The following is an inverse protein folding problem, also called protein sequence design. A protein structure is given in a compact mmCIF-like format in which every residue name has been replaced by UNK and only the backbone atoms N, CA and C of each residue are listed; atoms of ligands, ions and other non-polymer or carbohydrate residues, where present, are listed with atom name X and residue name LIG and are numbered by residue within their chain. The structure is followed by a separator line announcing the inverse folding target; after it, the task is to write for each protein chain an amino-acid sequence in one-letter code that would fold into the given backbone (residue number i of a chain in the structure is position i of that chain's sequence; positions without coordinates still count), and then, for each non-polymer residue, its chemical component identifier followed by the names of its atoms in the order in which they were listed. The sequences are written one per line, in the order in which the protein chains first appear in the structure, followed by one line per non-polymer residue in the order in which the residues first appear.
data_IF_255874394031
#
_entry.id   IF_255874394031
#
_cell.length_a   1.000
_cell.length_b   1.000
_cell.length_c   1.000
_cell.angle_alpha   90.00
_cell.angle_beta   90.00
_cell.angle_gamma   90.00
#
_symmetry.space_group_name_H-M   'P 1'
#
loop_
_entity.id
_entity.type
_entity.pdbx_description
1 polymer ?
#
# COMPACT_ATOMS: atom_id res chain seq x y z
N UNK A 1 76.72 -16.65 5.87
CA UNK A 1 75.82 -17.07 4.70
C UNK A 1 74.09 -16.10 4.93
N UNK A 2 73.61 -15.08 4.72
CA UNK A 2 72.67 -14.57 5.31
C UNK A 2 71.78 -15.30 3.95
N UNK A 3 70.79 -15.71 4.63
CA UNK A 3 69.64 -16.07 3.98
C UNK A 3 68.22 -14.80 3.70
N UNK A 4 68.32 -14.26 2.86
CA UNK A 4 67.52 -13.33 2.65
C UNK A 4 65.97 -14.20 2.56
N UNK A 5 64.94 -13.46 3.37
CA UNK A 5 63.96 -13.49 3.04
C UNK A 5 63.20 -12.58 1.96
N UNK A 6 62.60 -13.66 1.16
CA UNK A 6 61.71 -12.79 -0.27
C UNK A 6 60.23 -13.30 0.39
N UNK A 7 59.42 -12.44 0.94
CA UNK A 7 58.18 -12.08 1.52
C UNK A 7 57.27 -11.32 0.05
N UNK A 8 57.38 -12.05 -1.38
CA UNK A 8 56.26 -11.77 -2.10
C UNK A 8 54.78 -11.44 -1.76
N UNK A 9 54.82 -10.09 -1.33
CA UNK A 9 53.25 -9.41 -1.16
C UNK A 9 52.69 -9.97 -2.72
N UNK A 10 51.85 -10.81 -2.59
CA UNK A 10 50.96 -11.00 -3.28
C UNK A 10 49.55 -9.58 -3.49
N UNK A 11 50.18 -8.83 -4.25
CA UNK A 11 48.66 -7.68 -4.06
C UNK A 11 47.14 -8.41 -5.11
N UNK A 12 46.29 -8.32 -4.27
CA UNK A 12 44.86 -8.99 -4.69
C UNK A 12 44.25 -7.39 -5.25
N UNK A 13 44.16 -7.20 -6.45
CA UNK A 13 43.38 -6.10 -6.55
C UNK A 13 41.92 -6.38 -5.61
N UNK A 14 41.42 -5.57 -4.74
CA UNK A 14 40.37 -5.85 -4.24
C UNK A 14 39.85 -4.80 -5.48
N UNK A 15 38.87 -5.26 -6.04
CA UNK A 15 38.11 -5.14 -6.95
C UNK A 15 36.41 -4.11 -5.69
N UNK A 16 37.07 -2.96 -5.67
CA UNK A 16 35.60 -2.61 -4.74
C UNK A 16 34.74 -1.82 -5.95
N UNK A 17 33.65 -2.70 -6.10
CA UNK A 17 32.39 -2.41 -6.46
C UNK A 17 31.97 -0.55 -5.86
N UNK A 18 32.37 0.72 -6.86
CA UNK A 18 32.00 1.58 -6.22
C UNK A 18 30.57 1.59 -6.54
N UNK A 19 29.29 2.35 -5.80
CA UNK A 19 28.21 2.69 -6.07
C UNK A 19 28.18 3.01 -7.67
N UNK A 20 27.11 3.01 -8.36
CA UNK A 20 27.16 3.17 -9.89
C UNK A 20 25.83 3.69 -9.85
N UNK A 21 25.50 4.79 -10.90
CA UNK A 21 23.94 5.10 -11.21
C UNK A 21 24.08 4.85 -12.36
N UNK A 22 22.86 3.96 -12.74
CA UNK A 22 22.15 3.61 -14.40
C UNK A 22 20.79 4.54 -14.45
N UNK A 23 21.01 5.24 -15.13
CA UNK A 23 19.71 5.64 -15.57
C UNK A 23 19.11 4.89 -16.92
N UNK A 24 17.71 4.49 -16.94
CA UNK A 24 17.10 3.62 -18.06
C UNK A 24 17.21 4.85 -19.36
N UNK A 25 17.26 4.11 -20.49
CA UNK A 25 17.65 4.51 -21.93
C UNK A 25 16.62 4.88 -22.63
N UNK A 26 16.11 3.60 -22.45
CA UNK A 26 14.59 2.82 -23.54
C UNK A 26 13.52 3.63 -23.59
N UNK A 27 12.61 3.78 -24.97
CA UNK A 27 11.42 4.00 -24.16
C UNK A 27 10.86 2.19 -24.25
N UNK A 28 11.04 1.10 -24.38
CA UNK A 28 10.89 0.02 -23.82
C UNK A 28 12.01 -0.98 -24.16
N UNK A 29 12.21 -2.25 -22.88
CA UNK A 29 13.22 -3.05 -23.25
C UNK A 29 13.15 -3.79 -22.08
N UNK A 30 14.11 -4.74 -21.90
CA UNK A 30 14.09 -5.63 -21.24
C UNK A 30 15.00 -4.67 -19.96
N UNK A 31 14.95 -5.41 -18.51
CA UNK A 31 15.86 -5.04 -17.40
C UNK A 31 17.41 -5.40 -17.27
N UNK A 32 17.23 -6.99 -18.27
CA UNK A 32 18.87 -7.18 -18.09
C UNK A 32 20.13 -7.00 -19.18
N UNK A 33 19.14 -6.44 -20.17
CA UNK A 33 20.16 -6.24 -21.42
C UNK A 33 20.72 -4.87 -20.66
N UNK A 34 22.04 -4.92 -20.77
CA UNK A 34 23.25 -4.07 -20.51
C UNK A 34 23.33 -2.80 -21.22
N UNK A 35 22.60 -3.01 -22.89
CA UNK A 35 22.41 -1.74 -22.84
C UNK A 35 21.06 -0.90 -23.18
N UNK A 36 19.87 -1.47 -22.22
CA UNK A 36 19.19 -0.45 -21.76
C UNK A 36 19.37 0.51 -20.73
N UNK A 37 20.66 1.19 -20.19
CA UNK A 37 21.11 1.50 -19.34
C UNK A 37 22.10 2.51 -19.82
N UNK A 38 22.27 3.53 -19.15
CA UNK A 38 23.51 4.58 -19.35
C UNK A 38 24.14 4.51 -17.86
N UNK A 39 25.47 4.49 -17.64
CA UNK A 39 26.21 3.79 -18.55
C UNK A 39 25.62 2.33 -18.73
N UNK A 40 26.53 1.63 -19.67
CA UNK A 40 25.60 0.25 -19.85
C UNK A 40 26.23 -0.59 -18.59
N UNK A 41 24.94 -0.80 -18.36
CA UNK A 41 24.83 -2.26 -16.71
C UNK A 41 25.42 -3.56 -17.39
N UNK A 42 27.15 -3.89 -17.33
CA UNK A 42 27.12 -5.34 -17.81
C UNK A 42 27.78 -5.92 -16.40
N UNK A 43 27.91 -5.32 -15.36
CA UNK A 43 28.27 -6.19 -14.50
C UNK A 43 27.03 -5.62 -13.35
N UNK A 44 26.05 -5.77 -12.91
CA UNK A 44 25.06 -5.68 -12.14
C UNK A 44 25.76 -5.65 -10.79
N UNK A 45 25.37 -4.63 -9.83
CA UNK A 45 26.47 -4.83 -8.39
C UNK A 45 24.93 -4.49 -7.32
N UNK A 46 24.92 -5.02 -6.04
CA UNK A 46 24.14 -4.66 -5.25
C UNK A 46 23.97 -3.67 -4.75
N UNK A 47 25.00 -2.76 -4.54
CA UNK A 47 24.99 -1.53 -4.48
C UNK A 47 24.82 -0.05 -5.67
N UNK A 48 24.12 -1.19 -6.86
CA UNK A 48 23.50 -0.22 -8.01
C UNK A 48 22.34 0.74 -7.46
N UNK A 49 22.22 2.20 -7.63
CA UNK A 49 21.10 3.20 -8.19
C UNK A 49 20.93 2.74 -9.42
N UNK A 50 19.15 2.30 -9.38
CA UNK A 50 18.65 2.62 -10.97
C UNK A 50 17.40 3.78 -11.06
N UNK A 51 17.54 4.32 -11.72
CA UNK A 51 16.78 5.71 -12.64
C UNK A 51 16.07 5.61 -13.55
N UNK A 52 14.93 5.66 -13.39
CA UNK A 52 13.72 6.13 -14.23
C UNK A 52 12.98 7.25 -14.59
N UNK A 53 14.04 8.49 -14.96
CA UNK A 53 13.67 10.04 -14.82
C UNK A 53 12.98 10.23 -16.63
N UNK A 54 12.39 9.13 -17.11
CA UNK A 54 11.58 9.49 -18.48
C UNK A 54 10.62 8.24 -18.72
N UNK A 55 9.63 8.60 -19.29
CA UNK A 55 8.41 7.64 -19.31
C UNK A 55 9.06 5.68 -19.89
N UNK A 56 8.60 4.34 -19.76
CA UNK A 56 8.97 3.66 -20.00
C UNK A 56 8.51 2.45 -19.80
N UNK A 57 8.56 1.83 -21.00
CA UNK A 57 7.74 0.36 -20.48
C UNK A 57 8.89 -1.71 -20.28
N UNK A 58 9.18 -1.61 -19.37
CA UNK A 58 10.31 -3.05 -18.84
C UNK A 58 9.33 -4.16 -18.86
N UNK A 59 9.43 -5.07 -19.90
CA UNK A 59 8.62 -5.63 -20.32
C UNK A 59 9.27 -7.24 -19.95
N UNK A 60 10.29 -6.97 -19.60
CA UNK A 60 10.91 -8.45 -19.24
C UNK A 60 12.03 -7.73 -18.06
N UNK A 61 11.44 -8.31 -16.83
CA UNK A 61 12.17 -8.26 -15.23
C UNK A 61 13.02 -9.16 -15.01
N UNK A 62 14.60 -9.26 -14.25
CA UNK A 62 15.39 -10.34 -13.82
C UNK A 62 14.28 -11.10 -13.05
N UNK A 63 14.75 -12.93 -13.43
CA UNK A 63 14.36 -13.55 -12.28
C UNK A 63 14.34 -13.33 -10.40
N UNK A 64 15.23 -12.66 -10.10
CA UNK A 64 16.41 -12.15 -8.68
C UNK A 64 17.25 -11.13 -9.27
N UNK A 65 16.85 -10.10 -8.57
CA UNK A 65 18.21 -9.02 -8.36
C UNK A 65 18.12 -8.20 -6.70
N UNK A 66 19.30 -8.56 -6.36
CA UNK A 66 19.82 -6.74 -5.13
C UNK A 66 20.31 -5.70 -6.21
N UNK A 67 19.62 -4.85 -5.33
CA UNK A 67 20.27 -3.24 -5.92
C UNK A 67 20.02 -2.36 -5.09
N UNK A 68 20.66 -0.99 -4.79
CA UNK A 68 21.08 -0.46 -3.63
C UNK A 68 19.89 0.88 -3.98
N UNK A 69 19.46 1.00 -4.96
CA UNK A 69 18.28 2.03 -4.82
C UNK A 69 17.19 1.97 -6.30
N UNK A 70 16.07 2.40 -6.25
CA UNK A 70 15.37 2.21 -7.21
C UNK A 70 14.88 3.88 -7.38
N UNK A 71 14.42 4.54 -8.23
CA UNK A 71 13.79 5.98 -8.48
C UNK A 71 13.31 6.17 -9.69
N UNK A 72 11.54 6.43 -9.59
CA UNK A 72 11.17 6.83 -10.41
C UNK A 72 10.56 8.50 -9.83
N UNK A 73 11.04 8.93 -10.97
CA UNK A 73 11.08 10.60 -10.94
C UNK A 73 10.87 11.44 -12.50
N UNK A 74 10.77 12.80 -12.64
CA UNK A 74 10.69 13.74 -13.53
C UNK A 74 9.27 13.41 -14.07
N UNK A 75 8.52 13.24 -13.04
CA UNK A 75 7.26 13.22 -14.09
C UNK A 75 7.00 12.01 -15.17
N UNK A 76 7.78 10.73 -14.97
CA UNK A 76 8.17 9.55 -15.61
C UNK A 76 6.71 8.00 -15.05
N UNK A 77 6.41 7.94 -16.41
CA UNK A 77 5.41 6.68 -16.36
C UNK A 77 5.88 5.68 -16.54
N UNK A 78 6.30 4.51 -15.54
CA UNK A 78 7.36 3.66 -15.67
C UNK A 78 6.08 2.28 -15.96
N UNK A 79 5.96 1.53 -16.65
CA UNK A 79 5.64 0.42 -16.92
C UNK A 79 6.62 -0.59 -16.62
N UNK A 80 6.05 -1.79 -15.65
CA UNK A 80 6.50 -2.65 -15.63
C UNK A 80 5.73 -4.26 -15.51
N UNK A 81 6.53 -4.98 -16.64
CA UNK A 81 5.74 -6.51 -16.56
C UNK A 81 6.78 -7.58 -17.07
N UNK A 82 6.47 -8.78 -16.78
CA UNK A 82 7.36 -9.76 -16.63
C UNK A 82 6.75 -11.26 -17.31
N UNK A 83 7.80 -11.49 -18.17
CA UNK A 83 7.65 -13.47 -18.53
C UNK A 83 7.43 -14.20 -17.76
N UNK A 84 8.37 -13.98 -16.28
CA UNK A 84 8.78 -15.15 -15.24
C UNK A 84 8.54 -14.02 -14.52
N UNK A 85 7.95 -15.22 -13.25
CA UNK A 85 7.84 -14.65 -11.29
C UNK A 85 9.42 -13.66 -11.47
N UNK A 86 9.11 -12.46 -10.93
CA UNK A 86 10.63 -11.52 -10.72
C UNK A 86 10.19 -10.79 -9.33
N UNK A 87 12.22 -11.16 -8.74
CA UNK A 87 12.06 -10.49 -7.42
C UNK A 87 13.23 -9.18 -7.47
N UNK A 88 12.45 -8.59 -7.31
CA UNK A 88 13.62 -7.18 -7.11
C UNK A 88 13.56 -6.68 -5.67
N UNK A 89 15.10 -6.84 -5.13
CA UNK A 89 15.72 -7.04 -3.43
C UNK A 89 16.34 -5.01 -3.71
N UNK A 90 16.08 -4.18 -2.58
CA UNK A 90 16.29 -3.01 -2.40
C UNK A 90 17.26 -3.06 -0.91
N UNK A 91 17.75 -2.64 -0.87
CA UNK A 91 18.84 -1.68 0.28
C UNK A 91 20.28 -2.30 0.13
N UNK A 92 21.40 -1.56 0.22
CA UNK A 92 22.52 -1.23 0.97
C UNK A 92 23.18 -0.47 1.17
N UNK A 93 24.37 -0.42 2.24
CA UNK A 93 24.55 0.13 3.63
C UNK A 93 25.50 1.29 2.67
N UNK A 94 26.02 1.24 1.87
CA UNK A 94 26.28 2.46 0.97
C UNK A 94 25.54 3.27 0.59
N UNK A 95 24.15 3.16 0.46
CA UNK A 95 23.54 3.71 -0.85
C UNK A 95 22.82 4.03 0.50
N UNK A 96 22.61 5.85 -0.02
CA UNK A 96 22.05 6.48 0.93
C UNK A 96 20.02 6.44 0.74
N UNK A 97 19.37 6.50 1.43
CA UNK A 97 17.85 6.35 1.78
C UNK A 97 17.31 7.49 1.33
N UNK A 98 15.83 7.86 0.38
CA UNK A 98 15.47 6.71 0.53
C UNK A 98 15.80 5.38 -0.57
N UNK A 99 16.00 3.91 -0.49
CA UNK A 99 16.43 3.46 -1.68
C UNK A 99 15.00 2.71 -2.30
N UNK A 100 13.56 3.02 -2.13
CA UNK A 100 13.34 3.11 -3.04
C UNK A 100 12.64 4.59 -3.02
N UNK A 101 11.97 4.99 -3.88
CA UNK A 101 11.58 6.43 -4.56
C UNK A 101 10.66 6.22 -5.66
N UNK A 102 9.15 6.58 -5.50
CA UNK A 102 8.62 7.31 -6.52
C UNK A 102 8.21 8.65 -6.44
N UNK A 103 8.80 9.58 -6.94
CA UNK A 103 8.32 10.86 -6.58
C UNK A 103 6.76 11.40 -7.13
N UNK A 104 6.96 12.97 -6.66
CA UNK A 104 5.10 13.45 -6.68
C UNK A 104 5.28 13.87 -8.51
N UNK A 105 4.22 13.42 -9.04
CA UNK A 105 3.81 13.47 -10.61
C UNK A 105 4.27 12.43 -11.09
N UNK A 106 4.95 11.85 -10.77
CA UNK A 106 5.45 10.36 -11.11
C UNK A 106 4.59 9.13 -10.76
N UNK A 107 4.60 7.80 -11.98
CA UNK A 107 3.83 6.91 -11.57
C UNK A 107 5.08 5.31 -12.08
N UNK A 108 4.49 4.66 -10.81
CA UNK A 108 5.38 3.09 -11.89
C UNK A 108 3.95 2.10 -11.51
N UNK A 109 3.74 1.43 -12.89
CA UNK A 109 2.87 0.94 -12.84
C UNK A 109 3.28 -0.95 -12.99
N UNK A 110 2.81 -1.76 -12.59
CA UNK A 110 3.39 -3.23 -12.27
C UNK A 110 2.03 -4.36 -13.15
N UNK A 111 1.91 -5.12 -13.94
CA UNK A 111 0.86 -5.41 -14.36
C UNK A 111 2.02 -6.83 -15.17
N UNK A 112 0.76 -7.69 -15.76
CA UNK A 112 1.22 -8.76 -16.19
C UNK A 112 0.75 -9.84 -15.28
N UNK A 113 0.47 -11.05 -16.06
CA UNK A 113 0.48 -12.14 -14.86
C UNK A 113 1.69 -12.93 -14.23
N UNK A 114 2.66 -12.80 -14.46
CA UNK A 114 3.62 -13.38 -13.57
C UNK A 114 3.51 -12.28 -12.32
N UNK A 115 3.96 -12.88 -11.06
CA UNK A 115 4.16 -12.17 -10.43
C UNK A 115 5.78 -11.30 -10.26
N UNK A 116 5.44 -10.02 -9.54
CA UNK A 116 6.53 -9.00 -9.60
C UNK A 116 6.79 -8.67 -8.28
N UNK A 117 7.63 -9.02 -7.62
CA UNK A 117 7.86 -8.41 -6.25
C UNK A 117 9.03 -7.61 -5.58
N UNK A 118 8.96 -6.53 -5.40
CA UNK A 118 9.91 -5.40 -4.84
C UNK A 118 9.75 -5.32 -3.51
N UNK A 119 10.87 -6.10 -2.99
CA UNK A 119 11.38 -5.83 -1.48
C UNK A 119 12.23 -5.28 -0.88
N UNK A 120 11.33 -3.87 -0.32
CA UNK A 120 12.77 -3.51 0.55
C UNK A 120 13.07 -3.90 1.83
N UNK A 121 14.46 -4.30 1.39
CA UNK A 121 15.40 -5.17 2.46
C UNK A 121 15.37 -4.22 4.19
N UNK A 122 16.00 -5.40 4.96
CA UNK A 122 15.74 -4.49 6.60
C UNK A 122 16.76 -3.93 6.63
N UNK A 123 16.40 -2.63 7.15
CA UNK A 123 17.75 -1.48 7.57
C UNK A 123 17.40 -0.70 6.36
N UNK A 124 16.18 -0.41 5.73
CA UNK A 124 16.09 0.20 4.60
C UNK A 124 15.39 0.78 4.52
N UNK A 125 14.74 2.10 3.85
CA UNK A 125 13.18 2.50 3.40
C UNK A 125 12.93 3.09 1.99
N UNK A 126 11.46 2.85 1.75
CA UNK A 126 10.79 3.74 1.10
C UNK A 126 9.89 4.36 1.26
N UNK A 127 9.95 5.43 -0.37
CA UNK A 127 8.89 6.81 0.28
C UNK A 127 8.24 6.66 -1.13
N UNK A 128 6.95 6.87 -1.01
CA UNK A 128 6.01 7.33 -2.58
C UNK A 128 5.52 8.91 -1.77
N UNK A 129 5.74 9.77 -3.26
CA UNK A 129 5.32 10.95 -3.41
C UNK A 129 4.10 10.77 -4.64
N UNK A 130 4.43 9.95 -5.25
CA UNK A 130 3.93 9.87 -6.71
C UNK A 130 2.73 8.54 -6.48
N UNK A 131 2.58 8.35 -7.69
CA UNK A 131 1.29 7.09 -7.77
C UNK A 131 2.35 5.84 -8.00
N UNK A 132 1.46 4.49 -7.62
CA UNK A 132 1.62 3.24 -7.83
C UNK A 132 0.54 2.64 -8.10
N UNK A 133 0.40 1.83 -9.35
CA UNK A 133 -0.74 0.66 -9.50
C UNK A 133 -0.31 -0.68 -9.87
N UNK A 134 -0.53 -1.93 -9.16
CA UNK A 134 -0.59 -3.36 -9.48
C UNK A 134 -1.43 -3.54 -10.04
N UNK A 135 -1.69 -4.27 -11.37
CA UNK A 135 -2.67 -4.76 -11.75
C UNK A 135 -2.27 -6.43 -12.20
N UNK A 136 -3.78 -7.33 -12.57
CA UNK A 136 -3.05 -8.95 -12.99
C UNK A 136 -2.57 -9.74 -11.92
N UNK A 137 -1.41 -10.10 -11.76
CA UNK A 137 -0.83 -11.33 -11.22
C UNK A 137 -0.67 -10.85 -9.58
N UNK A 138 -0.62 -11.49 -8.39
CA UNK A 138 0.25 -11.24 -7.16
C UNK A 138 1.69 -10.54 -7.01
N UNK A 139 1.20 -9.14 -7.86
CA UNK A 139 2.28 -8.43 -7.78
C UNK A 139 2.47 -7.79 -6.09
N UNK A 140 3.82 -7.44 -5.79
CA UNK A 140 4.12 -7.28 -4.33
C UNK A 140 4.92 -5.73 -4.56
N UNK A 141 4.79 -5.07 -3.48
CA UNK A 141 5.50 -4.26 -2.61
C UNK A 141 5.76 -4.56 -1.35
N UNK A 142 7.00 -5.17 -0.90
CA UNK A 142 7.33 -5.48 0.73
C UNK A 142 8.25 -4.57 1.08
N UNK A 143 8.34 -4.70 2.14
CA UNK A 143 8.78 -3.82 3.16
C UNK A 143 8.87 -4.38 3.88
N UNK A 144 10.37 -4.85 4.99
CA UNK A 144 10.67 -5.71 5.76
C UNK A 144 10.03 -5.06 7.15
N UNK A 145 11.12 -4.11 7.82
CA UNK A 145 10.46 -3.12 8.85
C UNK A 145 9.46 -2.24 9.39
N UNK A 146 9.03 -1.88 10.31
CA UNK A 146 8.06 -1.46 10.60
C UNK A 146 8.43 -0.08 10.50
N UNK A 147 7.42 0.58 9.60
CA UNK A 147 7.15 1.76 9.09
C UNK A 147 8.36 2.35 8.05
N UNK A 148 9.01 1.26 7.21
CA UNK A 148 10.01 1.92 6.44
C UNK A 148 9.55 1.92 4.95
N UNK A 149 7.98 1.47 4.81
CA UNK A 149 7.69 1.91 3.54
C UNK A 149 6.53 3.09 4.14
N UNK A 150 6.66 4.88 3.23
CA UNK A 150 6.01 5.30 3.64
C UNK A 150 4.86 5.68 2.02
N UNK A 151 3.62 6.10 2.26
CA UNK A 151 3.27 6.73 1.31
C UNK A 151 2.67 8.44 2.13
N UNK A 152 3.24 9.02 1.52
CA UNK A 152 3.15 10.79 1.54
C UNK A 152 2.14 11.34 1.31
N UNK A 153 1.89 12.54 2.00
CA UNK A 153 0.25 13.43 1.49
C UNK A 153 0.55 13.14 0.26
N UNK A 154 -0.90 12.97 -0.88
CA UNK A 154 -1.26 13.64 -1.94
C UNK A 154 -1.00 12.15 -3.08
N UNK A 155 -0.03 11.27 -2.20
CA UNK A 155 -0.10 9.92 -2.93
C UNK A 155 -0.95 9.27 -2.64
N UNK A 156 -0.94 8.05 -4.13
CA UNK A 156 -2.01 7.05 -4.33
C UNK A 156 -0.88 5.84 -4.27
N UNK A 157 -1.56 4.66 -3.74
CA UNK A 157 -1.34 2.75 -4.40
C UNK A 157 -3.04 2.72 -4.40
N UNK A 158 -2.86 1.93 -6.19
CA UNK A 158 -4.18 1.08 -6.61
C UNK A 158 -3.58 0.14 -6.63
N UNK A 159 -4.94 -0.69 -6.71
CA UNK A 159 -5.04 -2.29 -7.05
C UNK A 159 -5.92 -2.09 -8.19
N UNK A 160 -6.33 -3.00 -9.44
CA UNK A 160 -6.69 -3.18 -10.77
C UNK A 160 -7.58 -4.17 -10.72
N UNK A 161 -7.85 -4.56 -12.05
CA UNK A 161 -8.35 -5.92 -13.05
C UNK A 161 -7.35 -6.82 -12.90
N UNK A 162 -8.23 -8.52 -12.45
CA UNK A 162 -6.92 -9.41 -12.72
C UNK A 162 -6.32 -9.54 -11.63
N UNK A 163 -5.89 -8.42 -10.72
CA UNK A 163 -4.66 -8.50 -9.65
C UNK A 163 -5.34 -9.71 -8.35
N UNK A 164 -4.47 -10.22 -7.63
CA UNK A 164 -4.97 -11.32 -6.99
C UNK A 164 -3.81 -11.34 -5.68
N UNK A 165 -4.13 -11.78 -4.26
CA UNK A 165 -3.39 -11.79 -3.41
C UNK A 165 -3.38 -10.28 -2.42
N UNK A 166 -2.99 -9.76 -1.52
CA UNK A 166 -2.05 -8.64 -0.56
C UNK A 166 -0.68 -7.99 -1.23
N UNK A 167 -1.17 -6.88 -1.93
CA UNK A 167 -0.08 -6.21 -1.99
C UNK A 167 1.09 -5.91 -1.36
N UNK A 168 1.29 -5.64 -0.22
CA UNK A 168 2.04 -5.60 0.62
C UNK A 168 2.87 -6.70 1.59
N UNK A 169 2.31 -7.99 0.97
CA UNK A 169 2.60 -9.21 1.64
C UNK A 169 1.88 -9.44 3.09
N UNK A 170 2.00 -10.08 4.13
CA UNK A 170 1.20 -11.13 4.67
C UNK A 170 1.95 -10.93 6.25
N UNK A 171 3.19 -10.71 6.31
CA UNK A 171 4.14 -11.28 7.73
C UNK A 171 5.02 -9.95 7.96
N UNK A 172 5.25 -8.87 7.57
CA UNK A 172 6.15 -7.62 7.86
C UNK A 172 5.41 -6.77 8.72
N UNK A 173 4.87 -6.83 9.66
CA UNK A 173 3.63 -6.05 10.52
C UNK A 173 3.96 -4.77 10.37
N UNK A 174 3.47 -3.95 10.49
CA UNK A 174 3.27 -2.63 10.24
C UNK A 174 4.24 -1.73 9.53
N UNK A 175 4.84 -2.45 8.49
CA UNK A 175 5.77 -1.66 7.90
C UNK A 175 5.62 -1.31 6.57
N UNK A 176 4.49 -0.64 6.56
CA UNK A 176 3.66 0.15 5.47
C UNK A 176 2.71 1.09 5.93
N UNK A 177 3.20 2.57 5.84
CA UNK A 177 2.46 3.71 6.51
C UNK A 177 1.84 4.46 5.49
N UNK A 178 0.45 4.47 5.29
CA UNK A 178 -0.08 6.06 4.81
C UNK A 178 -0.40 7.09 5.72
N UNK A 179 0.16 7.99 5.36
CA UNK A 179 0.39 9.37 6.07
C UNK A 179 -1.21 9.93 5.46
N UNK A 180 -1.48 11.31 6.50
CA UNK A 180 -2.68 12.25 6.19
C UNK A 180 -2.73 12.30 4.57
N UNK A 181 -3.68 12.35 4.02
CA UNK A 181 -4.16 12.63 2.48
C UNK A 181 -3.39 11.34 1.80
N UNK A 182 -2.48 10.14 1.99
CA UNK A 182 -2.26 9.44 0.79
C UNK A 182 -3.20 8.37 0.88
N UNK A 183 -3.58 8.00 -0.45
CA UNK A 183 -4.77 7.51 -0.99
C UNK A 183 -4.36 5.59 -0.87
N UNK A 184 -5.25 4.56 -0.81
CA UNK A 184 -5.59 3.47 -1.01
C UNK A 184 -6.81 3.20 -1.41
N UNK A 185 -6.49 2.90 -2.92
CA UNK A 185 -7.40 2.29 -3.59
C UNK A 185 -7.79 1.12 -4.42
N UNK A 186 -8.63 0.16 -3.64
CA UNK A 186 -8.54 -0.96 -3.53
C UNK A 186 -10.11 -1.53 -4.68
N UNK A 187 -8.87 -1.86 -5.97
CA UNK A 187 -10.03 -2.09 -6.92
C UNK A 187 -9.69 -3.51 -7.73
N UNK A 188 -8.90 -4.40 -6.88
CA UNK A 188 -9.14 -5.53 -7.46
C UNK A 188 -8.21 -6.79 -5.83
N UNK A 189 -8.29 -7.94 -5.95
CA UNK A 189 -7.08 -8.99 -5.07
C UNK A 189 -7.65 -8.90 -3.87
N UNK A 190 -7.41 -8.98 -2.57
CA UNK A 190 -7.66 -8.78 -1.07
C UNK A 190 -7.26 -7.54 -0.16
N UNK A 191 -7.51 -7.51 0.44
CA UNK A 191 -7.43 -6.43 1.27
C UNK A 191 -5.78 -6.41 1.96
N UNK A 192 -5.90 -4.70 2.04
CA UNK A 192 -3.76 -4.44 2.05
C UNK A 192 -3.44 -4.91 3.53
N UNK A 193 -4.15 -4.88 4.25
CA UNK A 193 -3.59 -5.44 5.88
C UNK A 193 -3.20 -6.78 5.82
N UNK A 194 -3.09 -7.91 5.11
CA UNK A 194 -2.09 -8.58 4.49
C UNK A 194 -2.23 -10.02 5.75
N UNK A 195 -2.04 -9.76 7.12
CA UNK A 195 -1.65 -10.55 7.91
C UNK A 195 -2.76 -11.18 8.55
N UNK A 196 -2.94 -11.93 9.05
CA UNK A 196 -4.25 -12.81 9.96
C UNK A 196 -4.38 -11.74 11.12
N UNK A 197 -5.53 -11.66 10.71
CA UNK A 197 -6.72 -10.47 12.42
C UNK A 197 -6.12 -10.70 13.63
N UNK A 198 -5.79 -10.26 14.46
CA UNK A 198 -5.95 -8.60 14.30
C UNK A 198 -4.67 -7.93 13.95
N UNK A 199 -3.64 -9.00 14.02
CA UNK A 199 -2.32 -8.06 13.21
C UNK A 199 -2.79 -7.17 11.71
N UNK A 200 -1.67 -6.43 11.74
CA UNK A 200 -1.65 -5.69 9.98
C UNK A 200 -0.14 -5.55 9.84
N UNK A 201 0.05 -5.98 8.64
CA UNK A 201 1.20 -4.77 7.85
C UNK A 201 0.93 -3.71 7.44
N UNK A 202 -0.09 -3.27 7.42
CA UNK A 202 -0.43 -1.47 6.75
C UNK A 202 -1.21 -0.86 7.75
N UNK A 203 -0.55 0.47 8.15
CA UNK A 203 -1.59 1.33 9.00
C UNK A 203 -1.47 2.46 8.22
N UNK A 204 -2.92 2.54 8.60
CA UNK A 204 -3.34 4.07 7.59
C UNK A 204 -3.71 5.05 8.85
N UNK A 205 -2.98 5.91 8.81
CA UNK A 205 -2.87 6.97 10.33
C UNK A 205 -4.31 7.83 9.62
N UNK A 206 -4.64 8.60 10.78
CA UNK A 206 -5.65 9.84 10.91
C UNK A 206 -5.43 10.61 9.35
N UNK A 207 -6.88 10.75 8.74
CA UNK A 207 -6.54 11.99 7.33
C UNK A 207 -5.87 10.97 6.42
N UNK A 208 -5.67 9.95 6.52
CA UNK A 208 -5.23 8.80 5.30
C UNK A 208 -6.59 8.31 4.43
N UNK A 209 -6.91 8.08 3.19
CA UNK A 209 -8.00 7.53 2.15
C UNK A 209 -7.67 6.59 2.05
N UNK A 210 -8.98 5.21 2.51
CA UNK A 210 -9.82 3.85 1.81
C UNK A 210 -10.62 4.17 1.23
N UNK A 211 -10.37 3.81 -0.12
CA UNK A 211 -11.15 3.68 -1.09
C UNK A 211 -11.60 2.38 -1.65
N UNK A 212 -12.66 1.20 -0.97
CA UNK A 212 -13.71 0.33 -1.04
C UNK A 212 -13.94 0.64 -2.77
N UNK A 213 -13.75 0.25 -3.80
CA UNK A 213 -14.22 0.04 -4.72
C UNK A 213 -14.44 -1.76 -5.91
N UNK A 214 -14.03 -2.49 -4.90
CA UNK A 214 -14.86 -3.88 -4.86
C UNK A 214 -15.64 -4.30 -3.86
N UNK A 215 -16.24 -5.32 -4.42
CA UNK A 215 -17.80 -5.63 -3.20
C UNK A 215 -16.96 -7.16 -2.13
N UNK A 216 -15.72 -7.63 -2.02
CA UNK A 216 -15.48 -8.74 -1.79
C UNK A 216 -13.67 -8.55 -0.86
N UNK A 217 -13.62 -7.48 -0.73
CA UNK A 217 -11.85 -7.19 -0.54
C UNK A 217 -11.61 -6.64 0.57
N UNK A 218 -13.11 -6.06 1.49
CA UNK A 218 -12.22 -4.63 2.78
C UNK A 218 -12.55 -5.95 4.09
N UNK A 219 -11.90 -5.56 4.77
CA UNK A 219 -11.29 -6.37 6.23
C UNK A 219 -11.59 -5.20 7.25
N UNK A 220 -12.24 -6.13 8.46
CA UNK A 220 -13.18 -5.09 9.23
C UNK A 220 -12.40 -5.54 10.46
N UNK A 221 -12.24 -6.48 11.26
CA UNK A 221 -11.98 -7.50 12.20
C UNK A 221 -10.62 -7.10 12.81
N UNK A 222 -10.45 -6.02 14.10
CA UNK A 222 -9.30 -5.54 14.11
C UNK A 222 -8.35 -4.79 13.50
N UNK A 223 -9.17 -3.81 12.67
CA UNK A 223 -8.64 -2.61 11.26
C UNK A 223 -8.63 -1.52 12.17
N UNK A 224 -7.61 -0.58 11.37
CA UNK A 224 -7.94 0.64 11.55
C UNK A 224 -7.48 1.14 10.27
N UNK A 225 -8.30 2.42 9.94
CA UNK A 225 -8.84 3.01 9.04
C UNK A 225 -8.83 4.47 8.71
N UNK A 226 -8.27 5.80 8.09
CA UNK A 226 -8.25 6.79 8.37
C UNK A 226 -9.63 7.56 7.76
N UNK A 227 -9.99 7.69 6.41
CA UNK A 227 -11.45 8.06 5.91
C UNK A 227 -11.25 6.91 5.09
N UNK A 228 -12.81 6.21 5.05
CA UNK A 228 -13.06 5.65 4.12
C UNK A 228 -14.50 5.92 3.74
N UNK A 229 -13.86 5.31 2.10
CA UNK A 229 -15.35 5.75 1.14
C UNK A 229 -15.24 4.36 0.01
N UNK A 230 -16.51 4.33 0.38
CA UNK A 230 -17.44 3.10 -0.37
C UNK A 230 -18.04 3.09 -1.81
N UNK A 231 -17.18 2.56 -2.81
CA UNK A 231 -17.75 2.52 -4.09
C UNK A 231 -18.07 1.01 -4.64
N UNK A 232 -18.50 0.13 -3.99
CA UNK A 232 -18.65 -0.85 -4.47
C UNK A 232 -19.77 -0.99 -3.05
N UNK A 233 -20.55 -1.96 -3.39
CA UNK A 233 -22.21 -2.73 -2.38
C UNK A 233 -20.92 -3.66 -1.44
N UNK A 234 -21.22 -3.51 -0.34
CA UNK A 234 -20.04 -4.26 0.83
C UNK A 234 -21.24 -5.04 1.90
N UNK A 235 -21.01 -6.12 2.34
CA UNK A 235 -22.13 -6.57 3.37
C UNK A 235 -21.09 -7.40 4.54
N UNK A 236 -21.30 -7.23 5.26
CA UNK A 236 -20.52 -7.97 6.34
C UNK A 236 -21.50 -8.11 7.59
N UNK A 237 -21.69 -9.80 7.56
CA UNK A 237 -22.24 -10.93 8.14
C UNK A 237 -21.60 -11.57 8.97
N UNK A 238 -20.59 -11.23 10.05
CA UNK A 238 -19.72 -12.39 10.46
C UNK A 238 -19.44 -12.52 11.98
N UNK A 239 -19.22 -13.06 12.47
CA UNK A 239 -18.53 -12.52 14.12
C UNK A 239 -17.85 -11.46 14.31
N UNK A 240 -17.44 -10.50 15.17
CA UNK A 240 -17.07 -9.71 15.48
C UNK A 240 -16.09 -9.59 16.31
N UNK A 241 -15.30 -9.80 16.90
CA UNK A 241 -14.50 -10.44 17.91
C UNK A 241 -13.73 -8.99 18.76
N UNK A 242 -13.36 -7.96 17.61
CA UNK A 242 -12.38 -7.23 18.03
C UNK A 242 -12.59 -5.96 17.31
N UNK A 243 -12.35 -4.52 17.62
CA UNK A 243 -13.07 -3.39 16.96
C UNK A 243 -12.43 -2.78 15.35
N UNK A 244 -13.21 -2.19 14.58
CA UNK A 244 -12.71 -1.79 13.72
C UNK A 244 -12.83 -0.33 14.08
N UNK A 245 -12.11 0.44 13.79
CA UNK A 245 -11.52 1.44 13.96
C UNK A 245 -11.51 2.35 12.44
N UNK A 246 -12.29 3.40 12.15
CA UNK A 246 -12.71 4.34 11.35
C UNK A 246 -12.34 5.66 11.90
N UNK A 247 -11.21 6.46 12.41
CA UNK A 247 -10.54 7.39 12.27
C UNK A 247 -11.22 8.67 12.14
N UNK A 248 -11.72 9.08 11.36
CA UNK A 248 -12.43 9.71 10.24
C UNK A 248 -13.79 9.39 9.78
N UNK A 249 -13.97 9.82 8.64
CA UNK A 249 -15.91 9.68 7.56
C UNK A 249 -15.21 8.18 7.57
N UNK A 250 -16.74 7.45 7.78
CA UNK A 250 -17.26 7.05 6.45
C UNK A 250 -18.45 7.31 5.62
N UNK A 251 -17.87 7.04 3.98
CA UNK A 251 -18.66 7.85 3.31
C UNK A 251 -19.36 6.83 2.27
N UNK A 252 -20.55 7.10 1.72
CA UNK A 252 -21.25 5.90 0.56
C UNK A 252 -21.22 6.95 -0.60
N UNK A 253 -20.94 6.33 -1.69
CA UNK A 253 -21.07 7.28 -2.77
C UNK A 253 -22.05 6.58 -3.72
N UNK A 254 -23.07 6.60 -3.58
CA UNK A 254 -24.24 5.38 -4.00
C UNK A 254 -24.10 3.90 -3.93
N UNK A 255 -23.26 3.89 -3.08
CA UNK A 255 -23.43 2.43 -3.37
C UNK A 255 -23.65 1.90 -1.43
N UNK A 256 -24.49 0.74 -1.43
CA UNK A 256 -24.91 0.15 -0.15
C UNK A 256 -23.82 -0.26 0.88
N UNK A 257 -23.75 0.10 2.35
CA UNK A 257 -22.63 -0.40 2.70
C UNK A 257 -23.44 -1.14 4.22
N UNK A 258 -23.34 -2.81 3.97
CA UNK A 258 -23.89 -2.98 5.39
C UNK A 258 -23.00 -4.40 6.53
N UNK A 259 -22.85 -3.37 7.71
CA UNK A 259 -22.30 -4.32 8.52
C UNK A 259 -22.97 -4.31 10.01
N UNK A 260 -23.63 -6.03 9.43
CA UNK A 260 -24.80 -6.68 10.86
C UNK A 260 -24.23 -8.20 11.04
N UNK A 261 -22.98 -7.52 12.08
CA UNK A 261 -22.24 -8.91 13.35
C UNK A 261 -23.16 -9.96 13.31
N UNK A 262 -22.76 -10.74 13.55
CA UNK A 262 -23.74 -12.22 13.93
C UNK A 262 -23.40 -12.63 15.20
N UNK A 263 -22.33 -12.25 15.98
CA UNK A 263 -21.79 -12.55 17.46
C UNK A 263 -20.74 -11.43 17.57
N UNK A 264 -20.63 -11.40 18.80
CA UNK A 264 -19.15 -10.92 19.69
C UNK A 264 -19.37 -9.82 20.28
N UNK A 265 -17.89 -9.03 20.87
CA UNK A 265 -18.01 -7.96 21.36
C UNK A 265 -17.32 -6.99 21.07
N UNK A 266 -16.36 -6.93 19.43
CA UNK A 266 -16.34 -5.50 19.11
C UNK A 266 -17.13 -4.61 18.67
N UNK A 267 -16.42 -3.48 17.94
CA UNK A 267 -17.53 -2.66 17.84
C UNK A 267 -16.60 -2.21 16.29
N UNK A 268 -18.19 -1.56 15.57
CA UNK A 268 -17.26 -0.71 14.80
C UNK A 268 -17.32 0.82 15.12
N UNK A 269 -16.41 1.29 15.34
CA UNK A 269 -15.93 2.86 15.80
C UNK A 269 -15.29 3.81 14.51
N UNK A 270 -16.57 5.08 14.77
CA UNK A 270 -16.66 5.89 13.93
C UNK A 270 -16.37 7.40 14.67
N UNK A 271 -14.96 8.03 14.28
CA UNK A 271 -14.36 9.20 14.68
C UNK A 271 -15.20 10.30 14.17
N UNK A 272 -15.55 9.81 12.74
CA UNK A 272 -15.55 11.33 11.83
C UNK A 272 -17.51 10.93 11.67
N UNK A 273 -18.18 11.57 10.29
CA UNK A 273 -19.21 11.71 10.08
C UNK A 273 -19.46 10.69 9.18
N UNK A 274 -20.69 9.98 9.75
CA UNK A 274 -21.57 9.34 8.53
C UNK A 274 -22.00 9.87 7.32
N UNK A 275 -22.01 9.76 6.29
CA UNK A 275 -22.01 10.91 4.46
C UNK A 275 -23.00 9.41 3.93
N UNK A 276 -24.36 9.10 3.55
CA UNK A 276 -24.89 8.48 2.47
C UNK A 276 -24.97 9.53 1.32
N UNK A 277 -24.47 9.36 0.06
CA UNK A 277 -24.67 9.60 -0.73
C UNK A 277 -25.80 9.25 -1.73
N UNK A 278 -26.81 10.00 -3.22
CA UNK A 278 -27.31 9.20 -3.76
C UNK A 278 -28.51 8.06 -3.23
N UNK A 279 -28.96 7.06 -3.84
CA UNK A 279 -29.86 5.94 -3.28
C UNK A 279 -28.85 4.70 -2.26
N UNK A 280 -27.36 5.07 -2.20
CA UNK A 280 -27.12 4.35 -1.24
C UNK A 280 -27.92 4.05 0.53
N UNK A 281 -27.57 2.78 0.49
CA UNK A 281 -28.26 2.51 2.28
C UNK A 281 -27.29 2.18 3.17
N UNK A 282 -26.73 2.51 4.31
CA UNK A 282 -25.94 2.21 5.02
C UNK A 282 -26.61 1.71 6.34
N UNK A 283 -26.36 0.39 6.09
CA UNK A 283 -27.09 -0.40 7.53
C UNK A 283 -25.75 -0.87 8.61
N UNK A 284 -25.61 -0.03 9.87
CA UNK A 284 -24.95 -0.48 10.51
C UNK A 284 -25.46 -1.27 12.44
N UNK A 285 -24.42 -2.16 12.49
CA UNK A 285 -24.81 -2.77 13.94
C UNK A 285 -26.08 -3.87 13.13
N UNK A 286 -26.09 -5.28 14.35
CA UNK A 286 -27.32 -6.34 14.12
C UNK A 286 -27.18 -7.07 15.64
N UNK A 287 -28.35 -7.57 15.49
CA UNK A 287 -28.98 -8.22 16.95
C UNK A 287 -28.39 -9.37 17.56
N UNK A 288 -26.74 -9.75 16.79
CA UNK A 288 -26.07 -10.88 17.57
C UNK A 288 -24.73 -9.86 18.22
N UNK A 289 -24.88 -8.74 18.16
CA UNK A 289 -23.36 -8.38 19.71
C UNK A 289 -23.95 -6.40 19.57
N UNK A 290 -24.09 -6.53 21.07
CA UNK A 290 -24.54 -5.59 21.78
C UNK A 290 -23.04 -4.43 21.71
N UNK A 291 -24.00 -2.99 21.96
CA UNK A 291 -22.57 -1.92 21.10
C UNK A 291 -21.90 -2.09 20.11
N UNK A 292 -22.45 -2.82 18.77
CA UNK A 292 -21.73 -2.82 18.19
C UNK A 292 -20.98 -1.94 16.96
N UNK A 293 -21.89 -0.46 17.40
CA UNK A 293 -21.68 0.47 16.33
C UNK A 293 -21.26 1.59 17.74
N UNK A 294 -19.91 2.18 17.77
CA UNK A 294 -19.74 3.24 18.62
C UNK A 294 -19.19 4.65 17.93
N UNK A 295 -20.01 6.14 17.67
CA UNK A 295 -19.80 6.54 17.64
C UNK A 295 -18.62 7.76 18.73
N UNK A 296 -17.82 8.18 18.16
CA UNK A 296 -17.03 8.31 19.53
C UNK A 296 -16.37 9.74 18.75
N UNK A 297 -16.68 10.64 17.62
CA UNK A 297 -16.59 12.21 17.77
C UNK A 297 -17.91 13.05 18.15
N UNK A 298 -17.62 14.25 18.45
CA UNK A 298 -18.06 15.34 19.13
C UNK A 298 -18.93 15.69 17.77
N UNK A 299 -20.30 16.41 17.87
CA UNK A 299 -20.63 16.88 16.87
C UNK A 299 -20.35 15.93 15.76
N UNK A 300 -21.25 14.87 15.71
CA UNK A 300 -20.63 13.96 14.62
C UNK A 300 -22.11 14.19 13.50
N UNK A 301 -21.90 14.60 11.74
CA UNK A 301 -23.19 14.73 11.25
C UNK A 301 -23.19 13.53 10.41
N UNK A 302 -24.37 12.74 10.69
CA UNK A 302 -25.69 11.62 9.82
C UNK A 302 -26.56 12.18 8.90
N UNK A 303 -25.91 12.04 7.86
CA UNK A 303 -26.90 12.88 6.59
C UNK A 303 -26.94 11.97 5.61
N UNK A 304 -27.70 11.80 4.76
CA UNK A 304 -27.24 11.33 3.09
C UNK A 304 -27.06 12.97 2.65
N UNK A 305 -26.02 12.94 2.40
CA UNK A 305 -25.13 14.01 1.52
C UNK A 305 -26.31 14.51 0.05
N UNK A 306 -27.13 14.68 0.45
CA UNK A 306 -28.26 14.96 -0.54
C UNK A 306 -28.88 14.01 -1.22
N UNK A 307 -28.78 12.44 -0.87
CA UNK A 307 -29.02 11.88 -1.40
C UNK A 307 -30.71 10.95 -0.85
N UNK A 308 -31.14 10.23 -1.75
CA UNK A 308 -32.62 9.51 -1.36
C UNK A 308 -32.28 8.06 -0.59
N UNK A 309 -30.97 7.69 -0.26
CA UNK A 309 -30.94 6.40 0.55
C UNK A 309 -31.42 6.60 2.03
N UNK A 310 -30.84 5.32 2.57
CA UNK A 310 -31.32 5.36 4.08
C UNK A 310 -30.18 5.34 4.82
N UNK A 311 -29.99 5.85 6.18
CA UNK A 311 -28.80 5.30 6.96
C UNK A 311 -30.12 4.41 8.20
N UNK A 312 -29.38 3.05 8.44
CA UNK A 312 -29.68 2.30 9.95
C UNK A 312 -28.95 1.90 10.89
N UNK A 313 -29.04 2.36 12.05
CA UNK A 313 -28.04 2.01 13.27
C UNK A 313 -28.56 1.20 13.99
N UNK A 314 -28.57 0.39 14.48
CA UNK A 314 -28.62 -0.50 15.74
C UNK A 314 -27.86 -0.46 16.81
N UNK A 315 -27.74 -1.24 17.83
CA UNK A 315 -27.03 -1.10 19.09
C UNK A 315 -25.86 -0.07 19.31
N UNK A 316 -26.80 1.43 18.92
CA UNK A 316 -25.77 2.54 18.75
C UNK A 316 -25.44 2.82 20.43
N UNK A 317 -23.97 3.11 20.76
CA UNK A 317 -23.66 3.98 21.18
C UNK A 317 -22.65 5.21 21.07
N UNK A 318 -22.88 6.00 21.84
CA UNK A 318 -22.50 7.41 21.66
C UNK A 318 -21.39 7.39 23.00
N UNK A 319 -20.06 7.73 22.57
CA UNK A 319 -19.04 8.04 23.69
C UNK A 319 -18.72 9.29 24.32
N UNK A 320 -19.81 10.16 23.97
CA UNK A 320 -19.15 11.46 24.79
C UNK A 320 -20.74 11.74 24.70
N UNK A 321 -20.88 13.33 26.50
CA UNK A 321 -22.23 13.56 26.83
C UNK A 321 -22.28 14.50 25.69
N UNK A 322 -21.94 14.97 24.54
CA UNK A 322 -21.77 16.23 23.73
C UNK A 322 -22.38 15.70 22.31
N UNK A 323 -22.15 14.48 21.98
CA UNK A 323 -22.54 13.97 20.29
C UNK A 323 -24.26 14.58 20.00
N UNK A 324 -24.00 15.60 19.49
CA UNK A 324 -25.25 16.12 18.66
C UNK A 324 -25.50 15.64 17.36
N UNK A 325 -26.54 14.27 17.32
CA UNK A 325 -26.82 13.68 15.65
C UNK A 325 -27.68 14.47 14.84
N UNK A 326 -27.05 15.22 14.05
CA UNK A 326 -27.84 16.11 13.06
C UNK A 326 -28.12 15.25 11.80
N UNK A 327 -29.40 15.23 11.30
CA UNK A 327 -29.81 14.44 10.43
C UNK A 327 -30.09 15.88 9.39
N UNK A 328 -30.20 15.98 8.72
CA UNK A 328 -30.27 16.50 7.25
C UNK A 328 -31.86 16.56 7.39
N UNK A 329 -32.76 16.95 7.17
CA UNK A 329 -34.17 16.84 6.60
C UNK A 329 -34.36 17.53 5.24
#
# INVERSE_FOLDING_TARGET
MKKELLLQSLLLPCIVFSQQVYTWKNGAGSWTNPTSWIPNRITPAINDILEFNASATINDMPAIENVGRIRVFNNAIVNFSSTISSIVKIGDASVPAPNFLVESGSTLNISGTNDISISILSGYGGTVNGKIQVAGGAHHLLSADASSLIFQNGSTFSTGSGFTGNPFGTTALNSVVFQSGASYENKGGSNPFGATQPNTVVNFLWGSNYFQQTATSMSLVGRTYGNVEIDANNTFNIPFNTDCIIQNNLRLNGFNFSFTPSSGTGALRIGGDLICTGSANLILGGAGSSNSVILQGTNQFLGSGGGTGSITIQNLTTNNLQTTLQKSV
#
